data_IF_947580481722
#
_entry.id   IF_947580481722
#
_cell.length_a   1.000
_cell.length_b   1.000
_cell.length_c   1.000
_cell.angle_alpha   90.00
_cell.angle_beta   90.00
_cell.angle_gamma   90.00
#
_symmetry.space_group_name_H-M   'P 1'
#
loop_
_entity.id
_entity.type
_entity.pdbx_description
1 polymer ?
#
# COMPACT_ATOMS: atom_id res chain seq x y z
N UNK A 1 -31.60 -1.34 -4.91
CA UNK A 1 -30.69 -1.46 -4.28
C UNK A 1 -29.82 -0.51 -3.34
N UNK A 2 -29.82 -0.88 -1.79
CA UNK A 2 -29.71 -0.19 -0.70
C UNK A 2 -28.42 0.64 -0.84
N UNK A 3 -27.78 1.99 -0.38
CA UNK A 3 -26.55 2.08 0.03
C UNK A 3 -25.43 1.18 0.15
N UNK A 4 -25.78 0.42 1.58
CA UNK A 4 -25.21 -0.73 1.96
C UNK A 4 -24.88 -2.35 1.19
N UNK A 5 -25.88 -2.15 0.12
CA UNK A 5 -25.69 -3.52 -0.51
C UNK A 5 -25.13 -3.16 -2.00
N UNK A 6 -24.32 -1.70 -1.48
CA UNK A 6 -23.56 -1.67 -3.34
C UNK A 6 -22.44 -0.95 -2.81
N UNK A 7 -21.23 -2.13 -2.78
CA UNK A 7 -19.70 -1.38 -3.11
C UNK A 7 -19.35 0.21 -3.42
N UNK A 8 -19.49 0.47 -4.50
CA UNK A 8 -19.41 1.44 -4.92
C UNK A 8 -19.93 2.54 -4.07
N UNK A 9 -21.35 2.76 -4.10
CA UNK A 9 -22.64 3.43 -2.79
C UNK A 9 -21.78 3.40 -1.60
N UNK A 10 -21.73 2.57 -0.74
CA UNK A 10 -20.92 2.74 0.07
C UNK A 10 -19.80 3.24 0.27
N UNK A 11 -18.82 3.21 -0.48
CA UNK A 11 -17.54 4.24 -0.65
C UNK A 11 -18.11 5.63 -0.70
N UNK A 12 -18.88 5.91 -1.35
CA UNK A 12 -18.91 6.97 -2.15
C UNK A 12 -19.96 7.74 -0.46
N UNK A 13 -20.35 6.81 0.23
CA UNK A 13 -20.84 7.11 1.43
C UNK A 13 -20.16 7.85 2.31
N UNK A 14 -19.35 6.86 2.43
CA UNK A 14 -18.31 7.15 3.35
C UNK A 14 -17.79 8.55 2.98
N UNK A 15 -17.45 8.65 1.82
CA UNK A 15 -16.79 10.47 1.44
C UNK A 15 -17.77 11.49 2.06
N UNK A 16 -19.19 11.46 1.30
CA UNK A 16 -19.73 12.33 1.21
C UNK A 16 -20.15 12.55 3.02
N UNK A 17 -20.02 11.55 4.03
CA UNK A 17 -20.09 11.60 5.58
C UNK A 17 -18.82 12.25 5.68
N UNK A 18 -17.55 12.24 5.11
CA UNK A 18 -16.34 12.89 6.23
C UNK A 18 -16.86 14.66 5.59
N UNK A 19 -17.02 14.39 4.32
CA UNK A 19 -17.15 16.09 3.95
C UNK A 19 -18.36 16.68 4.57
N UNK A 20 -19.16 16.14 4.86
CA UNK A 20 -20.48 16.96 6.52
C UNK A 20 -19.66 16.78 7.37
N UNK A 21 -19.07 16.11 7.93
CA UNK A 21 -18.11 16.26 9.55
C UNK A 21 -17.32 17.33 9.09
N UNK A 22 -16.25 17.60 7.89
CA UNK A 22 -15.76 18.64 7.61
C UNK A 22 -16.56 20.13 7.80
N UNK A 23 -17.48 20.09 6.85
CA UNK A 23 -18.13 21.26 6.81
C UNK A 23 -18.73 21.33 8.31
N UNK A 24 -19.52 20.54 9.32
CA UNK A 24 -20.06 20.56 10.37
C UNK A 24 -18.65 21.18 11.25
N UNK A 25 -17.70 20.31 11.00
CA UNK A 25 -16.23 21.13 12.14
C UNK A 25 -16.14 22.59 11.79
N UNK A 26 -15.75 23.32 10.33
CA UNK A 26 -15.30 24.57 10.05
C UNK A 26 -16.77 25.19 10.34
N UNK A 27 -18.02 24.92 10.46
CA UNK A 27 -18.97 25.73 11.04
C UNK A 27 -18.87 26.14 12.40
N UNK A 28 -18.04 25.42 13.26
CA UNK A 28 -18.25 25.08 14.53
C UNK A 28 -16.46 26.47 15.04
N UNK A 29 -16.18 26.65 14.09
CA UNK A 29 -14.94 27.60 14.09
C UNK A 29 -13.54 27.02 14.10
N UNK A 30 -13.62 25.44 13.72
CA UNK A 30 -13.07 24.15 13.05
C UNK A 30 -11.62 24.89 12.32
N UNK A 31 -10.32 24.04 12.12
CA UNK A 31 -9.50 24.72 11.17
C UNK A 31 -10.52 23.75 9.63
N UNK A 32 -9.80 24.37 8.25
CA UNK A 32 -10.23 23.99 7.09
C UNK A 32 -8.74 23.23 6.90
N UNK A 33 -8.70 21.85 6.45
CA UNK A 33 -7.99 21.16 6.25
C UNK A 33 -7.15 21.45 4.89
N UNK A 34 -5.64 21.99 4.79
CA UNK A 34 -5.26 21.94 3.63
C UNK A 34 -4.64 20.84 2.87
N UNK A 35 -3.81 20.74 1.70
CA UNK A 35 -3.45 20.38 0.96
C UNK A 35 -2.16 19.22 1.57
N UNK A 36 -1.46 19.58 2.44
CA UNK A 36 -0.80 18.49 3.06
C UNK A 36 -1.32 18.07 4.14
N UNK A 37 -2.75 17.88 4.97
CA UNK A 37 -3.13 17.29 5.58
C UNK A 37 -4.03 15.96 5.01
N UNK A 38 -4.78 16.67 3.44
CA UNK A 38 -5.40 15.87 2.43
C UNK A 38 -4.23 14.49 1.94
N UNK A 39 -2.90 15.34 1.77
CA UNK A 39 -2.02 14.56 1.08
C UNK A 39 -1.58 12.90 2.50
N UNK A 40 -1.30 13.79 3.96
CA UNK A 40 -1.52 12.96 4.98
C UNK A 40 -2.79 11.58 4.91
N UNK A 41 -3.59 12.11 4.70
CA UNK A 41 -4.62 11.41 4.55
C UNK A 41 -4.45 10.45 3.63
N UNK A 42 -4.52 10.29 2.48
CA UNK A 42 -4.00 10.01 1.17
C UNK A 42 -3.06 8.83 1.52
N UNK A 43 -1.85 9.24 2.23
CA UNK A 43 -0.74 8.95 2.34
C UNK A 43 -0.61 7.09 3.04
N UNK A 44 -1.61 7.56 4.33
CA UNK A 44 -2.31 6.61 5.53
C UNK A 44 -2.96 5.50 5.09
N UNK A 45 -4.02 6.40 3.97
CA UNK A 45 -5.37 5.68 3.24
C UNK A 45 -4.36 4.68 2.23
N UNK A 46 -3.39 5.14 1.29
CA UNK A 46 -3.08 4.02 0.32
C UNK A 46 -2.08 3.59 0.97
N UNK A 47 -1.23 3.34 1.98
CA UNK A 47 -0.18 2.85 2.86
C UNK A 47 -1.46 1.21 3.22
N UNK A 48 -1.98 1.68 3.71
CA UNK A 48 -3.24 0.80 4.39
C UNK A 48 -3.32 -0.33 3.68
N UNK A 49 -3.63 -0.06 2.32
CA UNK A 49 -4.51 -1.07 1.12
C UNK A 49 -2.73 -1.69 0.40
N UNK A 50 -1.79 -0.92 0.50
CA UNK A 50 -0.33 -1.34 0.40
C UNK A 50 -0.12 -2.58 1.17
N UNK A 51 0.37 -2.18 2.84
CA UNK A 51 0.57 -2.88 3.64
C UNK A 51 -0.48 -3.91 3.92
N UNK A 52 -1.65 -3.82 3.83
CA UNK A 52 -2.85 -4.31 4.16
C UNK A 52 -2.71 -5.79 3.19
N UNK A 53 -2.46 -5.26 1.95
CA UNK A 53 -2.66 -6.61 1.05
C UNK A 53 -0.63 -6.98 0.73
N UNK A 54 -0.11 -6.60 1.16
CA UNK A 54 1.05 -7.39 1.77
C UNK A 54 1.02 -8.44 2.78
N UNK A 55 0.09 -7.90 3.78
CA UNK A 55 0.09 -9.20 4.65
C UNK A 55 -0.80 -10.14 4.41
N UNK A 56 -1.48 -9.93 3.63
CA UNK A 56 -2.68 -10.80 2.83
C UNK A 56 -1.83 -11.61 1.94
N UNK A 57 -1.14 -11.17 1.70
CA UNK A 57 -0.46 -11.98 0.29
C UNK A 57 0.35 -13.23 1.13
N UNK A 58 1.07 -12.70 2.29
CA UNK A 58 2.53 -13.70 3.01
C UNK A 58 1.40 -14.12 3.94
N UNK A 59 0.23 -13.61 4.89
CA UNK A 59 -0.04 -14.21 6.04
C UNK A 59 -0.99 -15.14 5.40
N UNK A 60 -1.68 -14.49 4.51
CA UNK A 60 -2.90 -15.66 4.44
C UNK A 60 -2.99 -16.22 3.11
N UNK A 61 -2.95 -15.69 1.71
CA UNK A 61 -2.84 -16.60 0.34
C UNK A 61 -2.08 -17.11 -0.12
N UNK A 62 -0.68 -17.14 0.21
CA UNK A 62 0.60 -17.74 0.24
C UNK A 62 0.73 -19.02 0.63
N UNK A 63 0.21 -19.18 2.13
CA UNK A 63 0.57 -20.16 2.89
C UNK A 63 -0.49 -21.28 2.43
N UNK A 64 -1.80 -20.74 2.07
CA UNK A 64 -2.74 -21.32 1.82
C UNK A 64 -2.60 -21.89 0.25
N UNK A 65 -2.43 -21.26 -0.50
CA UNK A 65 -1.56 -22.35 -1.73
C UNK A 65 -0.96 -23.44 -1.78
N UNK A 66 -0.51 -23.74 -0.80
CA UNK A 66 0.18 -25.31 -0.02
C UNK A 66 -1.20 -26.31 -0.67
N UNK A 67 -2.12 -26.07 -0.32
CA UNK A 67 -3.09 -27.29 0.08
C UNK A 67 -4.32 -27.34 -1.15
N UNK A 68 -4.04 -26.67 -1.61
CA UNK A 68 -4.76 -26.29 -2.95
C UNK A 68 -4.73 -27.12 -4.71
N UNK A 69 -5.64 -27.27 -5.24
CA UNK A 69 -5.71 -28.71 -6.19
C UNK A 69 -5.24 -27.74 -7.51
N UNK A 70 -4.58 -27.83 -8.83
CA UNK A 70 -4.07 -27.35 -9.92
C UNK A 70 -5.20 -26.32 -10.20
N UNK A 71 -6.44 -27.56 -10.23
CA UNK A 71 -7.70 -26.46 -10.97
C UNK A 71 -8.20 -25.34 -10.16
N UNK A 72 -8.31 -25.17 -8.64
CA UNK A 72 -8.25 -24.44 -8.09
C UNK A 72 -7.14 -23.09 -8.30
N UNK A 73 -6.05 -23.27 -8.12
CA UNK A 73 -4.72 -22.55 -8.62
C UNK A 73 -5.07 -21.80 -10.18
N UNK A 74 -5.68 -22.35 -10.98
CA UNK A 74 -5.91 -22.25 -11.97
C UNK A 74 -6.87 -20.97 -11.77
N UNK A 75 -7.79 -20.95 -11.17
CA UNK A 75 -9.19 -20.48 -11.22
C UNK A 75 -9.24 -19.41 -9.85
N UNK A 76 -8.30 -19.40 -9.39
CA UNK A 76 -7.95 -18.23 -8.18
C UNK A 76 -6.82 -17.18 -9.22
N UNK A 77 -6.08 -17.26 -9.91
CA UNK A 77 -5.01 -17.01 -10.77
C UNK A 77 -5.61 -16.30 -12.07
N UNK A 78 -6.86 -16.62 -12.58
CA UNK A 78 -7.34 -16.71 -13.68
C UNK A 78 -7.74 -14.65 -13.98
N UNK A 79 -7.87 -14.10 -14.87
CA UNK A 79 -8.25 -12.62 -15.26
C UNK A 79 -9.71 -12.29 -14.33
N UNK A 80 -9.72 -11.72 -14.23
CA UNK A 80 -10.58 -10.80 -13.36
C UNK A 80 -10.56 -11.46 -11.38
N UNK A 81 -10.14 -12.47 -11.47
CA UNK A 81 -9.74 -13.49 -10.55
C UNK A 81 -9.66 -12.42 -8.98
N UNK A 82 -9.59 -12.93 -7.78
CA UNK A 82 -9.38 -12.09 -6.34
C UNK A 82 -7.92 -12.27 -6.54
N UNK A 83 -6.95 -13.03 -7.41
CA UNK A 83 -5.59 -12.93 -6.83
C UNK A 83 -4.76 -11.72 -8.11
N UNK A 84 -5.91 -11.44 -8.71
CA UNK A 84 -5.45 -10.49 -10.28
C UNK A 84 -5.64 -8.96 -9.49
N UNK A 85 -7.05 -9.06 -9.04
CA UNK A 85 -7.60 -7.81 -8.25
C UNK A 85 -6.75 -7.39 -7.32
N UNK A 86 -5.85 -8.09 -6.36
CA UNK A 86 -5.47 -8.14 -4.83
C UNK A 86 -3.98 -7.13 -5.49
N UNK A 87 -3.34 -7.83 -6.18
CA UNK A 87 -1.70 -7.36 -7.08
C UNK A 87 -2.51 -6.31 -7.90
N UNK A 88 -3.29 -5.66 -8.47
CA UNK A 88 -3.53 -4.40 -8.73
C UNK A 88 -3.25 -3.83 -7.84
N UNK A 89 -4.68 -3.55 -6.90
CA UNK A 89 -4.62 -2.77 -5.82
C UNK A 89 -3.21 -2.48 -4.61
N UNK A 90 -2.59 -3.43 -4.64
CA UNK A 90 -1.45 -3.86 -4.33
C UNK A 90 -0.23 -2.64 -4.50
N UNK A 91 -0.05 -3.16 -6.39
CA UNK A 91 0.76 -2.03 -7.19
C UNK A 91 0.33 -0.47 -6.87
N UNK A 92 -1.15 -0.05 -7.31
CA UNK A 92 -1.96 0.77 -7.11
C UNK A 92 -1.49 1.53 -5.54
N UNK A 93 -1.68 0.95 -4.61
CA UNK A 93 -1.58 1.21 -3.15
C UNK A 93 -0.06 1.56 -2.91
N UNK A 94 0.56 1.11 -3.42
CA UNK A 94 2.51 1.55 -3.92
C UNK A 94 2.72 2.48 -4.30
N UNK A 95 2.04 3.00 -5.15
CA UNK A 95 2.46 4.16 -5.92
C UNK A 95 1.64 5.22 -5.33
N UNK A 96 0.47 5.06 -4.87
CA UNK A 96 -0.08 6.01 -4.38
C UNK A 96 0.41 6.86 -3.23
N UNK A 97 0.36 5.48 -2.37
CA UNK A 97 1.63 5.93 -1.38
C UNK A 97 2.69 6.81 -1.19
N UNK A 98 3.87 6.45 -2.49
CA UNK A 98 5.03 6.98 -2.53
C UNK A 98 4.76 8.55 -3.02
N UNK A 99 3.83 8.55 -3.72
CA UNK A 99 3.18 10.21 -4.60
C UNK A 99 3.03 10.74 -3.31
N UNK A 100 1.75 10.47 -2.33
CA UNK A 100 1.40 11.58 -1.28
C UNK A 100 3.06 11.41 -0.40
N UNK A 101 3.36 10.26 -0.48
CA UNK A 101 5.25 10.43 0.74
C UNK A 101 5.80 11.70 0.30
N UNK A 102 6.29 11.82 -1.60
CA UNK A 102 7.18 12.63 -2.15
C UNK A 102 6.10 14.59 -2.06
N UNK A 103 5.00 14.24 -1.76
CA UNK A 103 4.06 15.69 -1.79
C UNK A 103 4.60 16.36 0.19
N UNK A 104 4.65 15.18 1.05
CA UNK A 104 4.75 15.54 1.90
C UNK A 104 5.96 15.74 2.57
N UNK A 105 7.23 15.05 2.16
CA UNK A 105 8.81 15.04 1.63
C UNK A 105 8.65 16.46 1.24
N UNK A 106 8.49 17.55 0.00
CA UNK A 106 8.43 18.27 -0.63
C UNK A 106 8.13 19.32 0.41
N UNK A 107 6.73 19.34 0.97
CA UNK A 107 6.36 20.63 2.67
C UNK A 107 7.58 20.32 3.46
N UNK A 108 7.97 19.11 4.16
CA UNK A 108 9.48 19.35 4.90
C UNK A 108 10.71 20.14 4.66
N UNK A 109 10.92 19.76 3.15
CA UNK A 109 12.04 20.41 2.91
C UNK A 109 11.79 21.76 2.31
N UNK A 110 10.40 22.27 2.08
CA UNK A 110 10.04 23.77 1.65
C UNK A 110 10.15 24.44 3.19
N UNK A 111 9.73 23.61 3.87
CA UNK A 111 9.35 24.71 5.36
C UNK A 111 10.48 24.64 6.35
N UNK A 112 11.74 24.06 5.79
CA UNK A 112 13.29 24.39 6.27
C UNK A 112 13.75 22.92 7.14
N UNK A 113 14.79 23.04 6.71
CA UNK A 113 15.83 21.49 6.88
C UNK A 113 15.58 21.29 8.55
N UNK A 114 16.24 22.66 9.47
CA UNK A 114 15.38 22.60 10.75
C UNK A 114 13.82 22.25 11.46
N UNK A 115 12.72 21.82 10.33
CA UNK A 115 11.62 21.12 10.74
C UNK A 115 11.31 19.80 9.54
N UNK A 116 13.00 19.12 9.00
CA UNK A 116 12.91 17.71 8.91
C UNK A 116 12.46 16.97 9.59
N UNK A 117 11.41 16.09 9.28
CA UNK A 117 11.17 15.47 9.85
C UNK A 117 11.63 14.23 10.82
N UNK A 118 11.40 13.77 12.31
CA UNK A 118 11.96 13.18 13.14
C UNK A 118 12.89 12.16 12.18
N UNK A 119 14.16 11.61 13.17
CA UNK A 119 14.99 10.63 11.88
C UNK A 119 14.49 9.55 12.20
N UNK A 120 13.03 9.50 12.74
CA UNK A 120 12.72 7.75 12.73
C UNK A 120 11.69 7.88 11.54
N UNK A 121 10.71 8.96 11.11
CA UNK A 121 10.11 8.97 9.81
C UNK A 121 11.27 8.91 8.68
N UNK A 122 12.32 9.39 8.94
CA UNK A 122 13.66 9.19 7.72
C UNK A 122 13.87 8.16 7.30
N UNK A 123 14.56 7.62 8.37
CA UNK A 123 14.18 6.16 7.87
C UNK A 123 13.23 5.13 7.74
N UNK A 124 12.26 5.17 8.60
CA UNK A 124 10.70 4.54 7.99
C UNK A 124 10.92 4.93 6.42
N UNK A 125 10.66 6.24 6.19
CA UNK A 125 10.37 6.28 4.27
C UNK A 125 11.52 5.68 3.70
N UNK A 126 12.90 5.26 3.91
CA UNK A 126 13.51 4.96 3.30
C UNK A 126 13.70 3.10 3.31
N UNK A 127 12.72 3.04 4.19
CA UNK A 127 12.36 1.32 4.32
C UNK A 127 11.14 1.54 3.52
N UNK A 128 10.25 2.46 2.91
CA UNK A 128 9.51 2.55 2.16
C UNK A 128 9.45 2.76 1.11
N UNK A 129 10.96 3.25 0.93
CA UNK A 129 11.22 3.59 -1.09
C UNK A 129 11.62 2.09 -1.61
N UNK A 130 12.72 1.62 -0.75
CA UNK A 130 13.48 0.23 -0.73
C UNK A 130 12.51 -1.12 -1.25
N UNK A 131 11.13 -0.69 -0.50
CA UNK A 131 9.90 -1.88 -0.79
C UNK A 131 9.29 -1.32 -1.80
N UNK A 132 8.86 0.05 -1.92
CA UNK A 132 8.46 0.62 -3.43
C UNK A 132 9.06 0.41 -4.25
N UNK A 133 10.55 0.38 -4.33
CA UNK A 133 11.16 -0.15 -5.42
C UNK A 133 11.02 -1.76 -5.89
N UNK A 134 11.39 -2.53 -4.49
CA UNK A 134 10.30 -3.77 -4.95
C UNK A 134 9.59 -4.34 -5.63
N UNK A 135 8.38 -3.61 -5.21
CA UNK A 135 6.99 -3.40 -6.22
C UNK A 135 6.94 -3.88 -7.15
N UNK A 136 7.89 -2.25 -7.67
CA UNK A 136 7.51 -1.44 -9.01
C UNK A 136 8.78 -2.36 -9.82
N UNK A 137 9.84 -2.64 -9.50
CA UNK A 137 11.26 -3.35 -10.68
C UNK A 137 11.30 -4.51 -10.39
N UNK A 138 11.15 -5.28 -9.23
CA UNK A 138 11.03 -7.01 -8.89
C UNK A 138 9.59 -7.41 -9.15
N UNK A 139 8.96 -7.21 -8.30
CA UNK A 139 7.68 -8.07 -8.10
C UNK A 139 6.84 -8.27 -9.38
N UNK A 140 6.28 -6.91 -9.65
CA UNK A 140 5.81 -6.69 -10.94
C UNK A 140 6.27 -6.98 -12.25
N UNK A 141 7.45 -6.93 -12.77
CA UNK A 141 8.10 -7.78 -13.85
C UNK A 141 7.82 -8.86 -13.49
N UNK A 142 7.91 -9.79 -12.37
CA UNK A 142 8.09 -11.02 -12.40
C UNK A 142 6.61 -11.74 -12.36
N UNK A 143 5.94 -10.97 -11.88
CA UNK A 143 4.54 -11.29 -11.54
C UNK A 143 3.20 -11.43 -12.79
N UNK A 144 4.25 -10.19 -13.90
CA UNK A 144 3.55 -10.38 -15.12
C UNK A 144 3.92 -11.59 -15.76
N UNK A 145 4.52 -12.62 -15.50
CA UNK A 145 4.98 -13.70 -15.76
C UNK A 145 4.15 -14.53 -15.88
N UNK A 146 4.23 -14.69 -14.56
CA UNK A 146 3.40 -15.48 -13.40
C UNK A 146 2.09 -15.95 -13.86
N UNK A 147 1.26 -14.77 -14.11
CA UNK A 147 -0.08 -14.76 -14.15
C UNK A 147 -0.20 -14.54 -15.82
N UNK A 148 0.75 -14.50 -16.73
CA UNK A 148 0.44 -15.11 -18.21
C UNK A 148 0.38 -13.81 -18.66
N UNK A 149 0.36 -12.49 -18.34
CA UNK A 149 0.62 -11.16 -18.92
C UNK A 149 1.99 -11.29 -20.09
N UNK A 150 3.01 -11.97 -19.63
CA UNK A 150 3.77 -12.22 -20.68
C UNK A 150 4.03 -13.16 -20.86
N UNK A 151 3.68 -13.54 -21.81
CA UNK A 151 4.39 -15.17 -22.47
C UNK A 151 5.96 -15.66 -21.69
N UNK A 152 5.80 -16.46 -21.51
CA UNK A 152 7.11 -17.37 -20.14
C UNK A 152 7.04 -18.94 -20.07
N UNK A 153 7.91 -19.77 -20.27
CA UNK A 153 8.01 -21.05 -20.22
C UNK A 153 7.56 -21.78 -18.65
N UNK A 154 7.04 -22.80 -18.62
CA UNK A 154 6.81 -23.14 -17.16
C UNK A 154 8.20 -22.68 -16.17
N UNK A 155 9.20 -22.95 -16.47
CA UNK A 155 10.38 -23.24 -15.77
C UNK A 155 10.61 -21.52 -15.79
N UNK A 156 10.46 -20.82 -16.43
CA UNK A 156 10.83 -19.25 -16.13
C UNK A 156 9.63 -18.92 -15.30
N UNK A 157 7.87 -19.44 -15.52
CA UNK A 157 7.04 -19.14 -14.59
C UNK A 157 7.30 -19.00 -12.73
N UNK A 158 7.84 -20.36 -12.96
CA UNK A 158 8.32 -21.46 -11.67
C UNK A 158 9.45 -20.38 -11.12
N UNK A 159 10.81 -19.71 -11.77
CA UNK A 159 11.70 -19.03 -11.20
C UNK A 159 11.18 -17.49 -11.09
N UNK A 160 9.96 -16.98 -12.17
CA UNK A 160 10.12 -15.80 -11.56
C UNK A 160 8.66 -15.96 -10.21
N UNK A 161 8.11 -16.46 -9.87
CA UNK A 161 7.18 -16.97 -8.80
C UNK A 161 7.90 -16.48 -7.15
N UNK A 162 9.39 -17.47 -7.67
CA UNK A 162 9.92 -17.58 -6.52
C UNK A 162 10.58 -16.48 -5.91
N UNK A 163 11.24 -15.42 -7.39
CA UNK A 163 11.97 -14.20 -7.38
C UNK A 163 10.76 -13.26 -6.59
N UNK A 164 9.61 -13.16 -7.39
CA UNK A 164 8.40 -12.52 -6.87
C UNK A 164 8.13 -12.39 -5.54
N UNK A 165 8.20 -14.09 -4.75
CA UNK A 165 7.97 -14.21 -3.58
C UNK A 165 8.95 -13.68 -2.55
N UNK A 166 10.52 -14.05 -2.84
CA UNK A 166 11.52 -13.77 -2.21
C UNK A 166 11.28 -12.15 -2.04
N UNK A 167 11.30 -11.32 -2.73
CA UNK A 167 11.23 -9.95 -2.84
C UNK A 167 10.06 -9.77 -1.85
N UNK A 168 8.83 -9.97 -1.60
CA UNK A 168 7.42 -9.79 -1.42
C UNK A 168 7.76 -10.22 0.32
N UNK A 169 9.07 -10.74 0.67
CA UNK A 169 9.09 -11.63 2.12
C UNK A 169 9.95 -10.28 2.69
N UNK A 170 10.88 -9.94 1.89
CA UNK A 170 11.79 -8.66 2.40
C UNK A 170 11.14 -7.95 2.30
N UNK A 171 9.96 -7.49 1.48
CA UNK A 171 9.33 -6.11 1.97
C UNK A 171 8.26 -6.29 2.93
N UNK A 172 8.13 -7.30 3.58
CA UNK A 172 7.46 -8.21 4.72
C UNK A 172 8.24 -7.63 5.98
N UNK A 173 9.25 -8.24 5.76
CA UNK A 173 10.21 -8.16 6.72
C UNK A 173 10.58 -6.60 7.19
N UNK A 174 10.53 -5.07 5.98
CA UNK A 174 10.84 -3.82 5.90
C UNK A 174 9.88 -3.16 6.49
N UNK A 175 8.56 -4.10 6.23
CA UNK A 175 7.17 -2.94 6.52
C UNK A 175 6.73 -2.87 8.21
N UNK A 176 7.89 -4.00 9.21
CA UNK A 176 7.60 -3.77 10.47
C UNK A 176 8.26 -2.90 11.20
N UNK A 177 9.79 -2.61 11.35
CA UNK A 177 10.35 -1.89 11.39
C UNK A 177 9.71 -0.18 10.60
N UNK A 178 9.53 -0.29 9.49
CA UNK A 178 8.90 0.68 8.96
C UNK A 178 7.89 1.38 9.43
N UNK A 179 6.96 0.47 9.73
CA UNK A 179 5.94 0.86 10.30
C UNK A 179 5.94 1.55 11.83
N UNK A 180 6.35 0.78 12.46
CA UNK A 180 6.98 0.82 13.64
C UNK A 180 7.34 2.39 13.94
N UNK A 181 8.74 3.17 13.08
CA UNK A 181 9.10 3.84 12.86
C UNK A 181 8.29 5.03 12.43
N UNK A 182 7.39 4.75 11.44
CA UNK A 182 6.42 5.80 11.27
C UNK A 182 5.50 6.34 12.35
N UNK A 183 4.75 5.19 12.96
CA UNK A 183 4.41 5.32 14.46
C UNK A 183 5.12 6.20 15.41
N UNK A 184 6.38 5.80 15.69
CA UNK A 184 7.15 6.19 16.53
C UNK A 184 7.38 8.03 16.55
N UNK A 185 7.51 8.15 15.00
CA UNK A 185 8.06 10.04 14.47
C UNK A 185 6.72 10.86 15.37
N UNK A 186 5.32 10.54 15.56
CA UNK A 186 4.33 11.05 16.06
C UNK A 186 3.87 10.97 17.77
N UNK A 187 4.44 9.71 18.12
CA UNK A 187 3.89 9.65 19.13
C UNK A 187 5.24 9.61 20.07
N UNK A 188 6.20 8.74 19.68
CA UNK A 188 7.31 8.72 20.65
C UNK A 188 8.44 8.74 19.91
N UNK A 189 9.69 9.73 19.95
CA UNK A 189 11.07 9.55 18.84
C UNK A 189 12.24 8.22 19.77
N UNK A 190 12.48 7.34 18.59
CA UNK A 190 13.49 6.87 19.20
C UNK A 190 14.88 7.28 19.33
N UNK A 191 14.95 8.12 18.48
CA UNK A 191 16.50 9.18 17.52
C UNK A 191 15.79 10.40 17.24
N UNK A 192 16.44 10.84 18.18
CA UNK A 192 15.85 12.37 18.82
C UNK A 192 17.17 13.31 17.58
#
# INVERSE_FOLDING_TARGET
MSILQSHVKTIVAGFILLAIILGAGIATGGTVPGIYDFARFGHVLAGIVWIGLLYYFNFVQVPSLGGVTAETKADIFKEGSIVRRALFWFRMGAHTTLVFGLILYYALVTNGLDHAGSKDIMIGATFGIIMWFNVTFIIWPNQKKVIGVVEATADEKAASGKKALIASRINTLLSIPMLFLMFASTHFQIFG
#
